data_IF_117740755826
#
_entry.id   IF_117740755826
#
_cell.length_a   1.000
_cell.length_b   1.000
_cell.length_c   1.000
_cell.angle_alpha   90.00
_cell.angle_beta   90.00
_cell.angle_gamma   90.00
#
_symmetry.space_group_name_H-M   'P 1'
#
loop_
_entity.id
_entity.type
_entity.pdbx_description
1 polymer ?
#
# COMPACT_ATOMS: atom_id res chain seq x y z
N UNK A 1 -20.30 2.75 -5.47
CA UNK A 1 -19.42 1.06 -5.42
C UNK A 1 -18.02 1.66 -5.92
N UNK A 2 -17.57 2.34 -6.73
CA UNK A 2 -15.88 2.53 -6.90
C UNK A 2 -15.82 3.21 -5.39
N UNK A 3 -16.10 4.38 -5.38
CA UNK A 3 -15.76 5.19 -4.38
C UNK A 3 -15.36 4.74 -3.04
N UNK A 4 -16.09 4.72 -2.37
CA UNK A 4 -16.25 4.22 -1.10
C UNK A 4 -15.25 2.41 -0.51
N UNK A 5 -15.02 2.16 -1.65
CA UNK A 5 -14.15 0.82 -1.36
C UNK A 5 -12.59 1.42 -2.01
N UNK A 6 -12.72 2.62 -2.36
CA UNK A 6 -11.18 3.27 -2.60
C UNK A 6 -10.68 3.94 -1.53
N UNK A 7 -11.79 4.82 -0.83
CA UNK A 7 -11.78 5.51 0.50
C UNK A 7 -11.42 4.22 1.61
N UNK A 8 -12.06 3.51 1.15
CA UNK A 8 -11.64 2.55 2.61
C UNK A 8 -9.91 1.47 2.60
N UNK A 9 -9.77 1.57 1.09
CA UNK A 9 -8.48 0.98 0.84
C UNK A 9 -7.35 2.02 1.45
N UNK A 10 -7.45 3.11 1.09
CA UNK A 10 -6.44 3.93 1.54
C UNK A 10 -6.45 3.89 3.59
N UNK A 11 -7.95 4.58 3.73
CA UNK A 11 -7.96 4.25 5.33
C UNK A 11 -7.15 3.08 5.55
N UNK A 12 -7.57 2.15 5.44
CA UNK A 12 -6.15 0.59 5.95
C UNK A 12 -5.26 0.59 5.51
N UNK A 13 -5.09 1.56 4.22
CA UNK A 13 -3.16 1.30 4.06
C UNK A 13 -2.94 2.49 5.30
N UNK A 14 -3.85 3.49 5.12
CA UNK A 14 -3.68 4.43 6.41
C UNK A 14 -3.07 4.36 7.98
N UNK A 15 -3.92 3.00 8.34
CA UNK A 15 -3.84 2.46 9.57
C UNK A 15 -2.42 1.85 9.94
N UNK A 16 -1.95 0.82 8.68
CA UNK A 16 -0.60 0.20 8.73
C UNK A 16 0.79 1.29 8.31
N UNK A 17 0.19 2.02 8.26
CA UNK A 17 1.19 2.77 8.55
C UNK A 17 1.37 3.71 9.30
N UNK A 18 0.33 4.39 10.22
CA UNK A 18 0.63 4.87 11.46
C UNK A 18 1.24 3.77 12.47
N UNK A 19 0.78 2.13 12.19
CA UNK A 19 1.23 1.55 12.83
C UNK A 19 2.61 1.43 12.95
N UNK A 20 3.31 1.13 11.27
CA UNK A 20 4.50 1.35 11.33
C UNK A 20 5.80 2.07 12.06
N UNK A 21 4.97 3.76 11.68
CA UNK A 21 5.57 4.93 12.22
C UNK A 21 5.90 5.18 13.77
N UNK A 22 4.64 3.89 14.76
CA UNK A 22 4.60 4.46 15.97
C UNK A 22 5.51 2.77 16.32
N UNK A 23 5.59 1.80 15.53
CA UNK A 23 6.94 0.99 15.33
C UNK A 23 8.32 2.12 15.42
N UNK A 24 8.63 3.28 14.90
CA UNK A 24 9.75 3.27 14.49
C UNK A 24 10.24 3.84 13.19
N UNK A 25 9.58 3.58 12.31
CA UNK A 25 9.89 3.31 10.63
C UNK A 25 9.38 4.99 10.16
N UNK A 26 10.79 6.05 9.92
CA UNK A 26 10.48 7.48 9.45
C UNK A 26 9.00 7.35 8.48
N UNK A 27 8.45 8.10 8.90
CA UNK A 27 6.93 8.45 7.57
C UNK A 27 7.39 8.97 6.77
N UNK A 28 8.67 9.54 6.74
CA UNK A 28 8.98 9.93 4.90
C UNK A 28 9.36 8.94 4.06
N UNK A 29 9.30 7.79 4.76
CA UNK A 29 9.87 6.53 4.02
C UNK A 29 8.37 5.73 3.66
N UNK A 30 7.45 6.15 4.00
CA UNK A 30 6.03 5.39 3.45
C UNK A 30 5.42 5.94 2.93
N UNK A 31 5.22 5.48 1.64
CA UNK A 31 4.08 5.70 0.26
C UNK A 31 2.45 4.91 0.46
N UNK A 32 1.82 5.95 0.80
CA UNK A 32 0.54 4.87 1.45
C UNK A 32 -0.67 5.17 -0.70
N UNK A 33 -1.15 3.94 -0.91
CA UNK A 33 -1.89 3.80 -1.46
C UNK A 33 -2.91 3.08 -1.87
N UNK A 34 -4.52 3.37 -1.97
CA UNK A 34 -5.79 2.35 -2.62
C UNK A 34 -5.81 2.32 -3.52
N UNK A 35 -6.21 1.20 -3.71
CA UNK A 35 -6.65 0.36 -5.31
C UNK A 35 -8.25 -0.37 -5.24
N UNK A 36 -8.84 0.44 -3.85
CA UNK A 36 -10.12 -0.56 -3.93
C UNK A 36 -10.49 -1.63 -4.66
N UNK A 37 -11.46 -2.36 -5.40
CA UNK A 37 -11.63 -3.36 -5.46
C UNK A 37 -10.30 -3.68 -7.09
N UNK A 38 -9.84 -2.88 -7.54
CA UNK A 38 -9.39 -2.69 -9.06
C UNK A 38 -8.13 -4.42 -8.86
N UNK A 39 -7.68 -4.26 -7.80
CA UNK A 39 -6.64 -5.28 -8.21
C UNK A 39 -7.17 -6.71 -6.70
N UNK A 40 -7.62 -7.46 -7.44
CA UNK A 40 -8.03 -8.59 -6.84
C UNK A 40 -7.10 -9.74 -6.86
N UNK A 41 -7.33 -10.58 -5.58
CA UNK A 41 -6.96 -11.90 -5.82
C UNK A 41 -7.66 -12.81 -5.69
N UNK A 42 -8.49 -13.24 -4.90
CA UNK A 42 -9.62 -14.02 -5.29
C UNK A 42 -10.65 -13.20 -6.66
N UNK A 43 -11.23 -14.96 -7.53
CA UNK A 43 -12.20 -14.12 -8.27
C UNK A 43 -13.37 -13.48 -7.71
N UNK A 44 -13.36 -13.93 -6.49
CA UNK A 44 -14.75 -13.37 -6.02
C UNK A 44 -14.83 -12.49 -5.47
N UNK A 45 -15.44 -11.40 -6.28
CA UNK A 45 -15.25 -9.51 -4.98
C UNK A 45 -15.73 -10.07 -4.15
N UNK A 46 -16.73 -10.75 -3.50
CA UNK A 46 -16.92 -10.52 -1.97
C UNK A 46 -15.93 -11.39 -0.88
N UNK A 47 -14.89 -12.04 -1.72
CA UNK A 47 -14.09 -12.77 -0.77
C UNK A 47 -13.38 -12.09 0.05
N UNK A 48 -13.17 -12.19 1.33
CA UNK A 48 -12.24 -12.11 2.96
C UNK A 48 -11.03 -12.05 2.20
N UNK A 49 -10.31 -12.57 1.09
CA UNK A 49 -9.05 -12.59 0.88
C UNK A 49 -8.46 -10.69 -0.31
N UNK A 50 -9.31 -10.79 -0.82
CA UNK A 50 -9.73 -9.19 -1.49
C UNK A 50 -9.28 -8.62 -0.34
N UNK A 51 -9.99 -8.13 0.98
CA UNK A 51 -9.98 -7.00 1.98
C UNK A 51 -8.51 -7.25 2.86
N UNK A 52 -7.10 -7.09 1.97
CA UNK A 52 -6.19 -7.07 2.75
C UNK A 52 -5.05 -5.22 2.49
N UNK A 53 -3.97 -5.52 3.35
CA UNK A 53 -3.07 -4.38 2.68
C UNK A 53 -1.53 -5.17 1.96
N UNK A 54 -0.75 -4.74 1.66
CA UNK A 54 0.29 -6.03 0.78
C UNK A 54 1.52 -4.31 1.23
N UNK A 55 2.72 -4.45 2.06
CA UNK A 55 3.83 -3.97 1.94
C UNK A 55 5.17 -4.20 1.24
N UNK A 56 4.86 -3.20 0.38
CA UNK A 56 6.51 -3.39 -0.95
C UNK A 56 7.61 -2.66 -0.27
N UNK A 57 8.53 -3.21 -0.17
CA UNK A 57 9.84 -2.73 -0.03
C UNK A 57 10.98 -2.28 -1.28
N UNK A 58 10.75 -0.88 -1.21
CA UNK A 58 12.16 -0.85 -2.30
C UNK A 58 13.40 -0.14 -1.93
N UNK A 59 14.06 -0.72 -2.79
CA UNK A 59 15.59 -0.16 -2.48
C UNK A 59 16.22 0.85 -3.69
N UNK A 60 16.51 2.17 -3.04
CA UNK A 60 17.34 2.87 -4.46
C UNK A 60 18.33 2.18 -5.12
N UNK A 61 18.12 2.25 -6.25
CA UNK A 61 19.01 1.24 -6.90
C UNK A 61 20.21 2.71 -7.25
N UNK A 62 21.43 2.28 -7.01
CA UNK A 62 22.43 3.94 -6.69
C UNK A 62 23.12 3.53 -8.36
N UNK A 63 22.18 2.72 -9.69
CA UNK A 63 22.87 2.35 -10.49
C UNK A 63 22.81 3.38 -11.89
N UNK A 64 22.42 4.89 -11.15
CA UNK A 64 22.51 5.80 -11.64
C UNK A 64 22.96 7.21 -11.58
N UNK A 65 24.19 7.11 -11.44
CA UNK A 65 24.73 8.01 -11.32
C UNK A 65 26.38 8.39 -11.20
N UNK A 66 26.76 7.33 -12.04
CA UNK A 66 28.16 7.20 -12.50
C UNK A 66 28.54 7.69 -14.24
N UNK A 67 28.72 9.14 -14.57
CA UNK A 67 28.48 9.86 -16.09
C UNK A 67 29.96 9.08 -16.22
N UNK A 68 30.21 7.89 -17.20
CA UNK A 68 31.48 8.19 -17.94
C UNK A 68 30.68 8.36 -19.59
#
# INVERSE_FOLDING_TARGET
>A
MGQRNLELSVERALAVAMHLVKGGVPEERIVIRGFGASKPIAPEPASPSNRRVEILIAFENDASNHGW
#
